data_IF_963556080265
#
_entry.id   IF_963556080265
#
_cell.length_a   1.000
_cell.length_b   1.000
_cell.length_c   1.000
_cell.angle_alpha   90.00
_cell.angle_beta   90.00
_cell.angle_gamma   90.00
#
_symmetry.space_group_name_H-M   'P 1'
#
loop_
_entity.id
_entity.type
_entity.pdbx_description
1 polymer ?
#
# COMPACT_ATOMS: atom_id res chain seq x y z
N UNK A 1 -4.20 20.80 16.71
CA UNK A 1 -3.53 20.93 15.48
C UNK A 1 -4.33 19.70 14.82
N UNK A 2 -4.33 20.26 13.04
CA UNK A 2 -4.87 19.28 12.26
C UNK A 2 -4.06 17.99 12.08
N UNK A 3 -4.41 16.59 12.65
CA UNK A 3 -4.17 15.55 12.20
C UNK A 3 -4.36 15.43 10.80
N UNK A 4 -3.52 15.40 9.96
CA UNK A 4 -3.05 14.96 8.36
C UNK A 4 -3.13 13.35 8.88
N UNK A 5 -4.17 12.78 9.21
CA UNK A 5 -4.25 11.50 8.68
C UNK A 5 -4.91 10.89 7.20
N UNK A 6 -3.59 11.54 6.48
CA UNK A 6 -3.46 11.27 5.01
C UNK A 6 -2.55 9.82 5.03
N UNK A 7 -2.76 8.62 4.91
CA UNK A 7 -2.72 7.78 4.72
C UNK A 7 -2.03 7.77 3.54
N UNK A 8 -0.59 7.02 3.07
CA UNK A 8 -0.06 6.48 1.68
C UNK A 8 0.06 4.99 1.48
N UNK A 9 -0.11 4.74 0.21
CA UNK A 9 0.51 3.42 -0.10
C UNK A 9 1.60 3.11 -1.46
N UNK A 10 2.71 2.35 -1.18
CA UNK A 10 2.92 1.77 -2.29
C UNK A 10 2.15 1.01 -3.53
N UNK A 11 2.52 1.20 -4.85
CA UNK A 11 1.01 0.73 -5.08
C UNK A 11 1.70 0.09 -6.77
N UNK A 12 1.56 -1.25 -7.74
CA UNK A 12 2.02 -1.57 -8.94
C UNK A 12 0.64 -1.94 -9.46
N UNK A 13 0.89 -1.99 -10.82
CA UNK A 13 -0.38 -2.33 -11.95
C UNK A 13 0.32 -3.90 -12.26
N UNK A 14 -0.96 -4.72 -11.99
CA UNK A 14 -0.94 -5.87 -11.92
C UNK A 14 -1.19 -5.93 -13.58
N UNK A 15 -1.10 -7.72 -14.37
CA UNK A 15 -1.09 -7.77 -15.58
C UNK A 15 -2.46 -7.45 -16.53
N UNK A 16 -3.52 -7.49 -15.26
CA UNK A 16 -4.85 -7.53 -15.60
C UNK A 16 -5.18 -5.62 -15.38
N UNK A 17 -4.44 -5.01 -15.11
CA UNK A 17 -4.38 -3.63 -14.66
C UNK A 17 -5.03 -2.77 -13.74
N UNK A 18 -5.23 -3.96 -12.52
CA UNK A 18 -5.69 -3.54 -11.52
C UNK A 18 -4.66 -3.07 -10.39
N UNK A 19 -4.95 -2.06 -9.56
CA UNK A 19 -3.74 -1.63 -8.65
C UNK A 19 -3.44 -2.18 -7.07
N UNK A 20 -2.66 -3.18 -7.16
CA UNK A 20 -2.22 -3.82 -5.87
C UNK A 20 -1.17 -3.08 -5.30
N UNK A 21 -1.56 -2.76 -3.95
CA UNK A 21 -0.68 -2.73 -3.36
C UNK A 21 0.48 -3.60 -2.62
N UNK A 22 1.79 -3.15 -2.46
CA UNK A 22 2.97 -4.00 -2.65
C UNK A 22 3.04 -4.08 -1.22
N UNK A 23 3.65 -5.03 -0.69
CA UNK A 23 4.05 -6.32 0.23
C UNK A 23 5.05 -6.25 -0.12
N UNK A 24 5.74 -6.15 1.64
CA UNK A 24 6.87 -6.07 2.11
C UNK A 24 6.99 -7.65 2.97
N UNK A 25 8.40 -8.16 3.29
CA UNK A 25 8.42 -9.47 4.08
C UNK A 25 9.47 -8.12 5.30
N UNK A 26 8.97 -7.60 6.40
CA UNK A 26 9.56 -7.04 7.48
C UNK A 26 9.21 -7.86 8.67
N UNK A 27 10.85 -8.37 9.53
CA UNK A 27 10.15 -9.45 10.63
C UNK A 27 9.83 -10.66 10.28
N UNK A 28 10.05 -11.40 9.11
CA UNK A 28 9.62 -12.47 8.83
C UNK A 28 7.94 -12.68 8.64
N UNK A 29 7.15 -11.00 8.90
CA UNK A 29 5.89 -10.85 8.20
C UNK A 29 5.89 -10.12 6.78
N UNK A 30 4.80 -10.76 6.43
CA UNK A 30 4.22 -9.93 5.20
C UNK A 30 3.50 -8.78 5.64
N UNK A 31 3.59 -7.43 5.17
CA UNK A 31 3.01 -6.36 5.11
C UNK A 31 2.55 -5.80 4.32
N UNK A 32 2.09 -4.78 3.94
CA UNK A 32 1.68 -4.12 3.08
C UNK A 32 2.22 -2.55 3.43
N UNK A 33 2.65 -1.72 2.03
CA UNK A 33 3.83 -1.26 2.40
C UNK A 33 3.18 0.71 2.03
N UNK A 34 2.26 0.77 3.65
CA UNK A 34 1.14 1.88 3.51
C UNK A 34 1.73 2.55 5.24
N UNK A 35 1.51 3.75 5.18
CA UNK A 35 1.87 4.45 6.35
C UNK A 35 1.37 5.90 6.31
N UNK A 36 0.68 6.50 7.26
CA UNK A 36 0.74 7.79 7.47
C UNK A 36 1.87 8.81 8.07
N UNK A 37 2.62 8.06 7.99
CA UNK A 37 4.24 8.78 8.94
C UNK A 37 5.22 8.87 7.77
N UNK A 38 5.88 10.21 7.31
CA UNK A 38 6.26 10.73 6.08
C UNK A 38 7.73 10.01 6.52
N UNK A 39 8.62 9.75 7.51
CA UNK A 39 10.03 8.87 7.52
C UNK A 39 9.70 7.71 7.41
N UNK A 40 8.50 6.74 7.89
CA UNK A 40 8.11 5.25 7.12
C UNK A 40 8.63 5.49 6.24
N UNK A 41 7.42 6.63 5.46
CA UNK A 41 7.19 6.02 3.95
C UNK A 41 8.31 6.40 3.13
N UNK A 42 9.35 7.30 3.56
CA UNK A 42 10.72 7.31 3.12
C UNK A 42 11.47 6.10 3.19
N UNK A 43 11.49 5.36 4.53
CA UNK A 43 12.13 4.19 4.99
C UNK A 43 11.48 3.04 3.42
N UNK A 44 10.15 2.88 3.75
CA UNK A 44 9.74 1.75 2.81
C UNK A 44 9.93 2.29 1.45
N UNK A 45 10.17 3.62 1.32
CA UNK A 45 10.75 3.93 -0.56
C UNK A 45 12.23 2.72 -1.35
N UNK A 46 12.78 2.72 0.07
CA UNK A 46 14.12 1.42 -0.42
C UNK A 46 13.75 0.50 -0.69
N UNK A 47 12.67 -0.39 0.31
CA UNK A 47 12.19 -1.50 -0.03
C UNK A 47 11.49 -1.62 -1.50
N UNK A 48 10.29 -0.74 -1.31
CA UNK A 48 10.02 -0.61 -2.94
C UNK A 48 10.58 -0.90 -3.89
N UNK A 49 11.49 0.13 -3.94
CA UNK A 49 12.69 -0.02 -4.96
C UNK A 49 13.21 -0.92 -5.63
N UNK A 50 14.04 -1.80 -3.69
CA UNK A 50 14.23 -3.37 -4.44
C UNK A 50 13.33 -4.03 -4.73
N UNK A 51 11.81 -4.16 -4.23
CA UNK A 51 10.97 -4.93 -4.95
C UNK A 51 10.64 -4.88 -6.35
N UNK A 52 10.74 -3.82 -6.57
CA UNK A 52 9.76 -3.17 -7.98
C UNK A 52 11.19 -3.70 -9.01
N UNK A 53 12.29 -3.72 -8.53
CA UNK A 53 13.62 -4.11 -9.09
C UNK A 53 14.03 -5.64 -9.47
N UNK A 54 13.40 -6.36 -8.37
CA UNK A 54 13.36 -7.93 -8.27
C UNK A 54 12.45 -8.48 -8.71
N UNK A 55 11.04 -7.98 -9.35
CA UNK A 55 10.06 -8.19 -9.77
C UNK A 55 9.81 -7.41 -11.36
N UNK A 56 10.72 -6.56 -11.49
CA UNK A 56 10.09 -6.02 -12.70
C UNK A 56 8.93 -4.81 -12.89
N UNK A 57 8.60 -4.54 -11.50
CA UNK A 57 7.53 -3.89 -11.29
C UNK A 57 7.69 -2.27 -11.66
N UNK A 58 6.45 -1.81 -12.10
CA UNK A 58 6.31 0.04 -11.66
C UNK A 58 5.81 0.33 -10.60
N UNK A 59 6.02 0.67 -9.99
CA UNK A 59 5.83 1.18 -8.47
C UNK A 59 5.32 2.93 -8.43
N UNK A 60 3.99 3.17 -7.81
CA UNK A 60 3.72 4.62 -7.61
C UNK A 60 3.18 4.66 -6.24
N UNK A 61 3.75 6.26 -5.46
CA UNK A 61 3.32 6.32 -4.01
C UNK A 61 1.74 6.99 -4.81
N UNK A 62 0.42 6.58 -3.88
CA UNK A 62 -0.49 7.45 -3.46
C UNK A 62 -1.36 7.57 -2.23
N UNK A 63 -1.98 8.17 -2.02
CA UNK A 63 -2.60 8.98 -1.27
C UNK A 63 -3.48 7.82 -0.95
N UNK A 64 -3.57 7.01 0.24
CA UNK A 64 -4.53 5.82 0.29
C UNK A 64 -5.57 6.47 1.15
N UNK A 65 -6.82 6.30 0.42
CA UNK A 65 -8.03 7.02 1.25
C UNK A 65 -8.93 5.54 1.09
N UNK A 66 -8.94 4.47 2.00
CA UNK A 66 -9.86 3.37 1.86
C UNK A 66 -10.93 3.55 3.47
N UNK A 67 -11.32 4.18 3.87
CA UNK A 67 -12.75 4.39 4.73
C UNK A 67 -13.44 3.57 3.64
N UNK A 68 -13.82 2.04 3.40
CA UNK A 68 -15.13 1.83 2.32
C UNK A 68 -15.09 0.44 3.51
N UNK A 69 -16.47 1.09 4.50
CA UNK A 69 -17.44 -0.07 5.06
C UNK A 69 -17.87 -0.93 3.78
N UNK A 70 -17.91 -1.88 3.81
CA UNK A 70 -18.67 -3.09 3.41
C UNK A 70 -19.68 -3.65 4.15
N UNK A 71 -21.03 -3.32 4.09
CA UNK A 71 -21.77 -4.12 4.95
C UNK A 71 -22.41 -5.50 4.39
N UNK A 72 -21.54 -6.32 4.42
CA UNK A 72 -21.62 -7.63 3.83
C UNK A 72 -22.95 -8.47 4.52
N UNK A 73 -23.77 -7.67 5.38
CA UNK A 73 -24.92 -8.22 6.19
C UNK A 73 -26.26 -8.16 5.01
N UNK A 74 -25.83 -7.35 4.00
CA UNK A 74 -26.69 -6.85 2.86
C UNK A 74 -26.69 -8.23 2.00
N UNK A 75 -25.70 -8.96 2.10
CA UNK A 75 -25.60 -9.82 0.61
C UNK A 75 -26.09 -11.17 1.14
N UNK A 76 -26.71 -11.55 2.57
CA UNK A 76 -27.09 -12.66 3.18
C UNK A 76 -28.23 -12.50 2.97
N UNK A 77 -29.38 -13.11 2.52
CA UNK A 77 -31.03 -13.14 2.27
C UNK A 77 -31.32 -14.59 3.39
#
# INVERSE_FOLDING_TARGET
>A
MQHDNNMYAYVYSGNDGTENTLIATVDNQEQPLISSCVHEIKRMSSLAIDLAAQHNLKVKLIKYQREQEIDFGLFVK
#
